data_IF_017643761893
#
_entry.id   IF_017643761893
#
_cell.length_a   1.000
_cell.length_b   1.000
_cell.length_c   1.000
_cell.angle_alpha   90.00
_cell.angle_beta   90.00
_cell.angle_gamma   90.00
#
_symmetry.space_group_name_H-M   'P 1'
#
loop_
_entity.id
_entity.type
_entity.pdbx_description
1 polymer ?
#
# COMPACT_ATOMS: atom_id res chain seq x y z
N UNK A 1 -35.06 -8.95 4.03
CA UNK A 1 -33.89 -8.12 3.23
C UNK A 1 -33.51 -8.94 2.22
N UNK A 2 -33.73 -8.19 1.31
CA UNK A 2 -33.75 -8.74 -0.17
C UNK A 2 -32.14 -9.05 -0.62
N UNK A 3 -31.75 -10.25 -1.09
CA UNK A 3 -30.40 -10.66 -1.45
C UNK A 3 -29.93 -9.84 -2.53
N UNK A 4 -30.87 -9.44 -3.47
CA UNK A 4 -30.28 -8.03 -4.16
C UNK A 4 -29.88 -6.72 -3.70
N UNK A 5 -30.56 -6.49 -3.24
CA UNK A 5 -30.17 -5.24 -2.11
C UNK A 5 -28.76 -5.42 -1.07
N UNK A 6 -28.75 -6.55 -0.91
CA UNK A 6 -27.59 -7.03 0.59
C UNK A 6 -26.20 -7.17 -0.53
N UNK A 7 -26.13 -7.61 -1.75
CA UNK A 7 -25.18 -7.65 -2.68
C UNK A 7 -24.40 -5.95 -3.02
N UNK A 8 -25.55 -5.10 -3.67
CA UNK A 8 -25.24 -4.04 -3.67
C UNK A 8 -24.26 -3.11 -2.81
N UNK A 9 -24.83 -3.53 -1.99
CA UNK A 9 -24.24 -2.77 -0.69
C UNK A 9 -23.17 -3.11 -0.08
N UNK A 10 -22.94 -4.10 -0.30
CA UNK A 10 -21.36 -5.11 -0.44
C UNK A 10 -20.46 -4.72 -1.43
N UNK A 11 -21.34 -4.73 -2.52
CA UNK A 11 -20.02 -3.95 -3.78
C UNK A 11 -19.84 -2.67 -3.85
N UNK A 12 -20.60 -1.65 -2.79
CA UNK A 12 -20.64 -0.18 -3.17
C UNK A 12 -19.76 -0.17 -1.76
N UNK A 13 -19.96 -0.98 -0.74
CA UNK A 13 -18.96 -0.98 0.39
C UNK A 13 -17.34 -1.05 -0.28
N UNK A 14 -17.51 -2.38 -0.53
CA UNK A 14 -15.81 -3.16 -1.55
C UNK A 14 -14.96 -2.05 -2.46
N UNK A 15 -16.37 -1.12 -3.16
CA UNK A 15 -15.35 -0.09 -4.15
C UNK A 15 -14.87 1.16 -3.60
N UNK A 16 -15.58 1.68 -2.45
CA UNK A 16 -15.31 2.57 -1.66
C UNK A 16 -14.22 2.69 -0.90
N UNK A 17 -14.16 1.19 0.05
CA UNK A 17 -12.92 1.14 0.70
C UNK A 17 -11.42 0.48 -0.18
N UNK A 18 -12.12 0.16 -1.28
CA UNK A 18 -10.49 0.62 -2.60
C UNK A 18 -10.05 1.70 -2.64
N UNK A 19 -10.83 2.81 -2.99
CA UNK A 19 -10.79 3.91 -3.70
C UNK A 19 -10.20 4.73 -2.42
N UNK A 20 -10.92 4.97 -1.25
CA UNK A 20 -10.30 5.19 0.51
C UNK A 20 -8.58 4.52 0.12
N UNK A 21 -8.86 3.24 0.60
CA UNK A 21 -6.97 2.57 0.03
C UNK A 21 -6.50 3.36 -0.61
N UNK A 22 -6.87 3.52 -2.22
CA UNK A 22 -5.90 4.08 -3.19
C UNK A 22 -5.58 5.33 -3.35
N UNK A 23 -6.29 5.91 -2.48
CA UNK A 23 -6.00 8.17 -2.60
C UNK A 23 -5.07 7.84 -1.10
N UNK A 24 -5.54 7.35 0.10
CA UNK A 24 -4.85 7.52 1.08
C UNK A 24 -3.13 6.85 0.87
N UNK A 25 -3.03 6.03 -0.03
CA UNK A 25 -1.93 5.69 -0.62
C UNK A 25 -1.25 6.52 -1.13
N UNK A 26 -1.92 7.27 -2.05
CA UNK A 26 -1.23 8.11 -3.03
C UNK A 26 -0.98 9.15 -2.33
N UNK A 27 -1.94 9.96 -1.38
CA UNK A 27 -1.93 10.91 -0.52
C UNK A 27 -0.09 10.97 0.25
N UNK A 28 -0.13 9.60 0.94
CA UNK A 28 0.54 9.33 1.66
C UNK A 28 2.31 9.39 1.23
N UNK A 29 2.37 8.64 0.00
CA UNK A 29 3.41 8.61 -1.09
C UNK A 29 4.13 10.09 -1.18
N UNK A 30 3.01 10.81 -2.15
CA UNK A 30 3.48 12.26 -2.56
C UNK A 30 3.94 13.07 -1.22
N UNK A 31 3.48 13.32 -0.16
CA UNK A 31 3.51 13.87 1.22
C UNK A 31 5.00 13.28 1.61
N UNK A 32 5.28 12.05 1.67
CA UNK A 32 6.71 11.96 2.43
C UNK A 32 7.79 11.96 1.32
N UNK A 33 7.69 11.93 0.29
CA UNK A 33 8.21 12.29 -1.31
C UNK A 33 8.54 14.17 -1.38
N UNK A 34 7.68 14.49 -0.89
CA UNK A 34 7.53 16.06 -1.07
C UNK A 34 8.52 16.66 0.03
N UNK A 35 8.30 15.88 1.46
CA UNK A 35 9.37 16.31 2.40
C UNK A 35 10.44 15.84 2.22
N UNK A 36 10.84 14.50 1.66
CA UNK A 36 12.11 13.97 1.24
C UNK A 36 12.78 15.27 0.88
N UNK A 37 11.92 15.75 -0.60
CA UNK A 37 12.82 16.61 -1.82
C UNK A 37 13.17 18.02 -0.46
N UNK A 38 12.21 18.43 -0.04
CA UNK A 38 12.15 19.71 1.08
C UNK A 38 13.57 19.67 1.08
N UNK A 39 14.01 18.51 2.26
CA UNK A 39 15.06 18.64 3.01
C UNK A 39 16.52 18.36 1.99
N UNK A 40 16.21 17.86 1.11
CA UNK A 40 17.34 17.51 0.38
C UNK A 40 17.26 18.81 -0.92
N UNK A 41 16.45 19.40 -0.62
CA UNK A 41 16.93 20.64 -1.62
C UNK A 41 18.19 21.47 -1.00
N UNK A 42 18.43 21.22 0.19
CA UNK A 42 18.99 22.63 1.25
C UNK A 42 20.74 22.24 0.82
N UNK A 43 20.64 20.91 0.54
CA UNK A 43 22.28 20.60 0.70
C UNK A 43 23.30 19.86 -0.45
N UNK A 44 22.51 19.56 -1.87
CA UNK A 44 23.18 18.79 -2.97
C UNK A 44 22.55 18.89 -4.14
N UNK A 45 21.21 20.23 -4.55
CA UNK A 45 20.76 19.59 -5.72
C UNK A 45 21.16 19.35 -6.75
N UNK A 46 22.38 19.80 -7.11
CA UNK A 46 23.39 19.65 -8.46
C UNK A 46 23.42 18.06 -8.82
N UNK A 47 24.14 17.68 -7.93
CA UNK A 47 24.47 16.01 -8.09
C UNK A 47 23.56 15.01 -8.01
N UNK A 48 22.25 15.38 -7.17
CA UNK A 48 21.50 14.12 -7.09
C UNK A 48 20.27 14.13 -8.50
N UNK A 49 20.52 15.36 -9.27
CA UNK A 49 19.31 15.74 -10.62
C UNK A 49 19.64 14.61 -11.29
N UNK A 50 21.50 14.80 -11.50
CA UNK A 50 21.89 13.35 -12.26
C UNK A 50 21.58 11.95 -12.46
N UNK A 51 21.58 12.18 -10.88
CA UNK A 51 21.34 10.99 -10.46
C UNK A 51 20.51 9.52 -10.37
N UNK A 52 19.04 10.10 -10.21
CA UNK A 52 17.50 9.90 -9.92
C UNK A 52 16.38 10.74 -10.42
N UNK A 53 15.57 9.87 -10.94
CA UNK A 53 14.41 10.58 -11.78
C UNK A 53 13.58 11.18 -11.14
N UNK A 54 13.46 10.93 -9.92
CA UNK A 54 12.58 11.25 -8.34
C UNK A 54 12.94 13.28 -8.63
N UNK A 55 14.54 13.16 -8.82
CA UNK A 55 15.00 14.88 -8.30
C UNK A 55 15.46 15.73 -9.50
N UNK A 56 14.84 15.63 -10.41
CA UNK A 56 14.72 15.84 -11.95
C UNK A 56 14.28 17.61 -11.85
N UNK A 57 13.22 17.78 -10.54
CA UNK A 57 13.25 18.88 -11.02
C UNK A 57 13.25 19.56 -9.86
N UNK A 58 13.50 20.95 -9.61
CA UNK A 58 13.95 20.98 -8.34
C UNK A 58 12.72 21.99 -7.40
N UNK A 59 12.67 21.34 -5.88
CA UNK A 59 11.19 21.73 -5.22
C UNK A 59 10.13 21.08 -5.51
N UNK A 60 9.76 20.14 -6.79
CA UNK A 60 8.77 19.75 -7.19
C UNK A 60 8.37 18.61 -7.53
N UNK A 61 7.62 17.54 -7.47
CA UNK A 61 7.77 16.47 -8.03
C UNK A 61 7.16 16.31 -9.49
N UNK A 62 7.91 16.07 -10.84
CA UNK A 62 7.59 15.92 -12.11
C UNK A 62 6.49 15.22 -12.55
N UNK A 63 5.52 15.64 -13.20
CA UNK A 63 4.32 15.55 -13.93
C UNK A 63 4.35 13.47 -13.79
N UNK A 64 5.78 13.44 -14.45
CA UNK A 64 6.00 11.51 -14.61
C UNK A 64 5.78 10.89 -13.42
N UNK A 65 6.34 11.18 -12.64
CA UNK A 65 6.64 11.32 -11.12
C UNK A 65 5.23 11.10 -10.59
N UNK A 66 4.59 12.04 -10.49
CA UNK A 66 3.09 11.60 -9.72
C UNK A 66 2.76 10.65 -10.83
N UNK A 67 2.51 11.01 -12.08
CA UNK A 67 1.81 9.91 -12.81
C UNK A 67 2.07 8.04 -11.87
N UNK A 68 3.56 8.25 -11.55
CA UNK A 68 4.27 6.47 -11.19
C UNK A 68 3.64 6.69 -9.89
N UNK A 69 3.97 7.01 -9.42
CA UNK A 69 3.09 7.49 -7.77
C UNK A 69 1.63 7.23 -7.74
N UNK A 70 1.14 7.26 -8.70
CA UNK A 70 -0.63 7.27 -9.01
C UNK A 70 -0.21 5.70 -9.34
N UNK A 71 0.18 4.86 -10.40
CA UNK A 71 0.49 4.05 -10.89
C UNK A 71 0.23 2.60 -9.82
N UNK A 72 1.48 3.31 -8.49
CA UNK A 72 1.77 2.12 -7.61
C UNK A 72 0.81 2.42 -6.22
N UNK A 73 0.00 3.34 -5.95
CA UNK A 73 -0.87 4.13 -5.07
C UNK A 73 -2.07 2.46 -6.14
N UNK A 74 -2.13 2.58 -6.62
CA UNK A 74 -3.56 1.27 -7.77
C UNK A 74 -3.05 0.52 -7.35
N UNK A 75 -1.76 -0.03 -8.00
CA UNK A 75 -1.59 -1.06 -7.32
C UNK A 75 -1.53 -2.06 -6.56
N UNK A 76 -1.09 -0.84 -5.18
CA UNK A 76 -0.92 -1.11 -3.43
C UNK A 76 -2.36 -1.94 -3.46
N UNK A 77 -3.54 -0.71 -4.33
CA UNK A 77 -4.50 -0.71 -3.79
C UNK A 77 -5.43 -2.54 -4.18
N UNK A 78 -4.95 -2.63 -5.64
CA UNK A 78 -5.49 -3.84 -6.43
C UNK A 78 -5.05 -5.56 -5.01
N UNK A 79 -3.57 -5.09 -4.82
CA UNK A 79 -3.17 -5.93 -4.45
C UNK A 79 -3.49 -6.50 -2.93
N UNK A 80 -3.83 -5.40 -1.86
CA UNK A 80 -4.66 -4.97 -0.77
C UNK A 80 -6.06 -5.98 -1.11
N UNK A 81 -7.25 -5.34 -2.11
CA UNK A 81 -8.24 -6.00 -2.57
C UNK A 81 -7.94 -7.37 -2.65
N UNK A 82 -7.24 -8.00 -3.47
CA UNK A 82 -6.58 -9.40 -4.22
C UNK A 82 -6.52 -9.83 -2.88
N UNK A 83 -5.81 -9.80 -1.66
CA UNK A 83 -5.39 -10.24 -0.19
C UNK A 83 -5.95 -10.19 0.33
N UNK A 84 -7.19 -9.51 0.40
CA UNK A 84 -8.20 -8.80 2.00
C UNK A 84 -9.35 -9.90 1.00
N UNK A 85 -9.24 -9.98 0.00
CA UNK A 85 -11.10 -10.82 -0.73
C UNK A 85 -10.97 -12.40 0.22
N UNK A 86 -12.01 -12.78 -0.11
CA UNK A 86 -12.32 -14.19 0.41
C UNK A 86 -11.90 -14.68 -1.02
N UNK A 87 -12.49 -14.10 -2.35
CA UNK A 87 -12.43 -14.09 -3.79
C UNK A 87 -11.82 -14.89 -4.38
N UNK A 88 -10.21 -14.85 -3.90
CA UNK A 88 -8.82 -15.54 -4.60
C UNK A 88 -7.48 -16.40 -4.03
N UNK A 89 -7.80 -15.74 -2.63
CA UNK A 89 -7.40 -16.99 -1.37
C UNK A 89 -8.30 -17.26 -0.59
N UNK A 90 -8.59 -18.67 -0.29
CA UNK A 90 -8.60 -19.70 0.56
C UNK A 90 -7.82 -19.64 1.63
N UNK A 91 -6.78 -19.06 2.12
CA UNK A 91 -5.55 -18.72 2.87
C UNK A 91 -6.51 -18.46 4.12
N UNK A 92 -6.52 -19.84 5.34
CA UNK A 92 -7.16 -19.63 6.42
C UNK A 92 -6.20 -18.84 7.47
N UNK A 93 -5.07 -18.94 7.19
CA UNK A 93 -4.30 -18.01 8.23
C UNK A 93 -4.52 -16.34 7.99
N UNK A 94 -4.59 -15.51 8.75
CA UNK A 94 -4.60 -13.78 8.85
C UNK A 94 -2.90 -13.50 8.48
N UNK A 95 -2.56 -14.17 9.47
CA UNK A 95 -0.62 -13.74 9.50
C UNK A 95 0.00 -14.15 8.16
N UNK A 96 -0.65 -15.11 7.46
CA UNK A 96 0.13 -15.93 6.10
C UNK A 96 -0.77 -14.77 5.12
N UNK A 97 -1.95 -14.36 5.10
CA UNK A 97 -2.33 -13.37 4.06
C UNK A 97 -1.94 -11.69 4.02
N UNK A 98 -1.56 -11.22 5.23
CA UNK A 98 -0.76 -9.91 5.36
C UNK A 98 0.64 -9.93 5.19
N UNK A 99 1.59 -11.34 5.61
CA UNK A 99 2.78 -11.63 5.10
C UNK A 99 3.00 -11.46 3.49
N UNK A 100 1.98 -12.53 2.69
CA UNK A 100 2.11 -12.42 1.21
C UNK A 100 1.62 -11.14 0.91
N UNK A 101 0.62 -10.21 1.19
CA UNK A 101 0.47 -9.45 0.93
C UNK A 101 1.57 -8.35 0.32
N UNK A 102 2.31 -8.36 1.69
CA UNK A 102 3.85 -7.08 1.98
C UNK A 102 4.70 -8.01 1.01
N UNK A 103 4.96 -8.78 1.00
CA UNK A 103 6.11 -9.82 -0.13
C UNK A 103 6.18 -9.32 -1.27
N UNK A 104 4.69 -9.55 -1.54
CA UNK A 104 3.81 -8.94 -2.89
C UNK A 104 4.02 -7.66 -3.51
N UNK A 105 3.80 -6.83 -2.61
CA UNK A 105 4.09 -5.44 -2.37
C UNK A 105 5.35 -4.51 -2.34
N UNK A 106 6.13 -5.49 -1.39
CA UNK A 106 8.00 -5.37 -1.92
C UNK A 106 8.29 -5.63 -3.27
N UNK A 107 7.45 -6.99 -3.95
CA UNK A 107 8.35 -7.27 -5.35
C UNK A 107 7.64 -6.22 -5.95
N UNK A 108 6.69 -5.83 -6.00
CA UNK A 108 6.21 -4.86 -7.12
C UNK A 108 6.85 -3.66 -6.85
N UNK A 109 7.00 -3.04 -5.69
CA UNK A 109 7.75 -1.88 -5.91
C UNK A 109 9.45 -1.78 -5.70
N UNK A 110 10.03 -2.70 -5.22
CA UNK A 110 11.01 -3.27 -6.32
C UNK A 110 11.29 -2.97 -7.61
N UNK A 111 10.52 -3.63 -8.76
CA UNK A 111 10.25 -3.39 -10.09
C UNK A 111 10.14 -2.07 -10.27
N UNK A 112 9.19 -1.62 -9.51
CA UNK A 112 9.12 -0.09 -10.28
C UNK A 112 10.33 0.82 -9.69
N UNK A 113 11.06 0.57 -8.81
CA UNK A 113 12.07 1.50 -8.99
C UNK A 113 13.08 1.26 -9.60
N UNK A 114 12.85 0.03 -10.11
CA UNK A 114 14.21 -0.53 -10.98
C UNK A 114 13.89 -0.09 -12.38
N UNK A 115 12.65 -0.12 -12.64
CA UNK A 115 11.95 -0.02 -13.75
C UNK A 115 11.58 1.89 -14.42
N UNK A 116 12.06 2.44 -13.35
CA UNK A 116 11.56 3.89 -13.34
C UNK A 116 12.75 4.73 -12.83
N UNK A 117 13.82 3.78 -12.98
CA UNK A 117 15.21 4.40 -12.38
C UNK A 117 15.40 5.27 -10.95
N UNK A 118 14.28 5.41 -10.08
CA UNK A 118 14.05 6.10 -8.75
C UNK A 118 15.37 6.61 -7.94
N UNK A 119 15.61 5.38 -7.71
CA UNK A 119 17.50 5.14 -7.70
C UNK A 119 18.35 4.34 -8.52
N UNK A 120 19.65 4.92 -8.22
CA UNK A 120 20.65 4.17 -9.07
C UNK A 120 20.95 2.87 -9.14
N UNK A 121 20.67 2.06 -9.73
CA UNK A 121 20.41 0.75 -9.35
C UNK A 121 22.07 -0.34 -9.74
N UNK A 122 22.72 0.81 -9.88
CA UNK A 122 24.49 -0.29 -9.97
C UNK A 122 24.74 0.39 -8.31
N UNK A 123 24.33 1.24 -7.76
CA UNK A 123 25.20 1.99 -5.89
C UNK A 123 23.85 1.15 -5.30
N UNK A 124 24.49 -0.21 -4.44
CA UNK A 124 24.20 -0.98 -3.81
C UNK A 124 23.66 0.22 -2.10
N UNK A 125 24.34 1.12 -1.74
CA UNK A 125 24.53 1.95 -0.68
C UNK A 125 22.56 2.81 -0.74
N UNK A 126 21.44 3.01 -1.88
CA UNK A 126 20.81 3.33 -1.92
C UNK A 126 19.57 2.50 -1.34
N UNK A 127 20.03 1.09 -1.97
CA UNK A 127 19.17 0.31 -1.69
C UNK A 127 18.80 -0.11 0.14
N UNK A 128 20.13 -0.39 0.67
CA UNK A 128 20.37 -0.22 2.05
C UNK A 128 19.38 0.85 2.81
N UNK A 129 19.69 2.27 2.31
CA UNK A 129 18.48 3.66 3.14
C UNK A 129 17.30 2.91 2.84
N UNK A 130 17.08 2.51 1.35
CA UNK A 130 15.71 2.22 1.25
C UNK A 130 14.92 0.83 2.48
N UNK A 131 15.80 0.15 2.18
CA UNK A 131 15.51 -1.12 3.30
C UNK A 131 15.42 -0.62 4.86
N UNK A 132 16.49 -0.01 4.56
CA UNK A 132 16.31 0.98 6.21
C UNK A 132 15.02 1.76 6.86
N UNK A 133 14.55 2.34 5.89
CA UNK A 133 12.97 3.51 5.76
C UNK A 133 12.24 2.49 5.66
N UNK A 134 12.11 1.46 4.86
CA UNK A 134 11.32 0.57 4.39
C UNK A 134 10.79 -0.63 5.56
N UNK A 135 11.85 -0.98 6.18
CA UNK A 135 11.79 -1.89 7.32
C UNK A 135 10.52 -1.57 8.44
N UNK A 136 10.67 -0.36 9.33
CA UNK A 136 10.21 -0.01 9.96
C UNK A 136 8.74 0.46 9.63
N UNK A 137 8.23 0.85 8.19
CA UNK A 137 7.14 1.05 8.01
C UNK A 137 5.96 -0.03 7.76
N UNK A 138 7.39 -1.29 7.14
CA UNK A 138 6.36 -2.41 6.63
C UNK A 138 6.20 -3.69 8.11
N UNK A 139 6.71 -3.18 9.23
CA UNK A 139 6.43 -3.58 10.63
C UNK A 139 5.75 -3.23 10.83
N UNK A 140 5.55 -1.72 11.32
CA UNK A 140 4.27 -1.24 11.72
C UNK A 140 3.08 -1.84 10.89
N UNK A 141 3.08 -1.52 9.89
CA UNK A 141 2.16 -1.60 8.77
C UNK A 141 1.41 -3.26 9.48
N UNK A 142 2.66 -4.11 9.16
CA UNK A 142 1.80 -5.19 9.17
C UNK A 142 1.01 -5.72 10.48
N UNK A 143 1.94 -4.71 12.05
CA UNK A 143 0.93 -5.01 13.03
C UNK A 143 -0.25 -4.67 13.25
N UNK A 144 -0.37 -3.10 12.29
CA UNK A 144 -1.85 -2.46 12.27
C UNK A 144 -2.71 -3.08 11.51
N UNK A 145 -2.19 -3.67 10.44
CA UNK A 145 -3.07 -4.76 9.37
C UNK A 145 -3.49 -5.74 10.00
N UNK A 146 -2.76 -6.74 11.02
CA UNK A 146 -3.03 -7.69 11.89
C UNK A 146 -4.07 -7.51 12.58
N UNK A 147 -3.47 -6.83 13.57
CA UNK A 147 -4.66 -6.01 14.90
C UNK A 147 -6.23 -5.85 14.16
N UNK A 148 -6.27 -4.97 12.63
CA UNK A 148 -7.53 -4.42 11.89
C UNK A 148 -8.24 -5.58 11.67
N UNK A 149 -7.65 -6.97 10.56
CA UNK A 149 -8.02 -8.04 11.11
C UNK A 149 -8.49 -9.54 11.45
N UNK A 150 -7.56 -9.53 12.51
CA UNK A 150 -8.15 -9.96 14.10
C UNK A 150 -9.17 -9.11 14.89
N UNK A 151 -9.70 -7.66 14.69
CA UNK A 151 -10.82 -7.18 15.26
C UNK A 151 -12.17 -7.55 14.56
N UNK A 152 -11.59 -7.40 12.87
CA UNK A 152 -13.33 -7.69 11.98
C UNK A 152 -13.43 -8.78 12.16
N UNK A 153 -12.35 -9.91 12.15
CA UNK A 153 -12.78 -11.72 12.05
C UNK A 153 -13.62 -11.73 13.81
N UNK A 154 -12.84 -11.16 14.40
CA UNK A 154 -13.77 -11.05 15.50
C UNK A 154 -15.32 -10.74 15.91
N UNK A 155 -15.83 -9.40 15.47
CA UNK A 155 -17.13 -8.72 15.38
C UNK A 155 -17.64 -9.78 14.32
N UNK A 156 -17.26 -10.04 13.33
CA UNK A 156 -17.89 -10.92 11.98
C UNK A 156 -18.23 -12.63 12.95
N UNK A 157 -17.59 -12.54 13.76
CA UNK A 157 -17.98 -14.27 14.26
C UNK A 157 -18.42 -13.86 15.33
N UNK A 158 -18.90 -13.09 16.08
CA UNK A 158 -19.91 -12.46 17.08
C UNK A 158 -21.20 -11.87 16.77
N UNK A 159 -21.20 -11.63 15.33
CA UNK A 159 -22.61 -11.45 14.49
C UNK A 159 -23.05 -13.00 13.77
N UNK A 160 -22.28 -13.72 13.91
CA UNK A 160 -22.73 -15.22 12.85
C UNK A 160 -23.25 -15.86 14.47
N UNK A 161 -22.35 -15.78 16.12
CA UNK A 161 -23.90 -16.37 17.14
C UNK A 161 -24.73 -15.77 17.46
N UNK A 162 -24.73 -14.76 17.33
CA UNK A 162 -25.81 -14.00 17.63
C UNK A 162 -26.98 -14.48 16.88
N UNK A 163 -26.73 -14.41 15.47
CA UNK A 163 -27.62 -15.42 14.38
C UNK A 163 -28.36 -16.70 14.80
N UNK A 164 -26.68 -17.32 15.21
CA UNK A 164 -27.40 -18.82 14.94
C UNK A 164 -27.98 -19.18 16.87
N UNK A 165 -27.76 -18.41 17.65
CA UNK A 165 -28.86 -17.90 18.41
C UNK A 165 -30.21 -17.81 18.37
N UNK A 166 -30.85 -16.62 17.65
CA UNK A 166 -32.09 -16.40 17.19
C UNK A 166 -32.83 -17.08 16.09
N UNK A 167 -31.71 -18.04 15.51
CA UNK A 167 -31.99 -19.37 14.35
C UNK A 167 -32.41 -20.47 15.28
N UNK A 168 -32.46 -20.19 16.60
CA UNK A 168 -32.92 -21.64 17.31
C UNK A 168 -34.08 -21.20 18.23
#
# INVERSE_FOLDING_TARGET
MDKNKKRKIIDKKSIHDFVYTTSLAFTMQTVVATIVMFISSSSTASEQSRISSIYETPGFLSKSTLLQFFIVAVLTGVIRHIFMSDLILKIKSIALRITLMFVFEAIMLAVVVWRFNWFHSVRIGHWIGFVIGALPCLVIGFIMAYKSECKENAEMNEALRRKQQEDK
#
